data_IF_417250891914
#
_entry.id   IF_417250891914
#
_cell.length_a   1.000
_cell.length_b   1.000
_cell.length_c   1.000
_cell.angle_alpha   90.00
_cell.angle_beta   90.00
_cell.angle_gamma   90.00
#
_symmetry.space_group_name_H-M   'P 1'
#
loop_
_entity.id
_entity.type
_entity.pdbx_description
1 polymer ?
#
# COMPACT_ATOMS: atom_id res chain seq x y z
N UNK A 1 -10.07 21.99 -18.92
CA UNK A 1 -8.88 21.23 -18.61
C UNK A 1 -8.41 21.53 -16.70
N UNK A 2 -9.33 20.72 -15.94
CA UNK A 2 -8.87 20.92 -14.27
C UNK A 2 -7.77 20.81 -14.12
N UNK A 3 -6.73 21.86 -13.51
CA UNK A 3 -5.28 21.35 -13.58
C UNK A 3 -5.21 20.30 -12.54
N UNK A 4 -4.05 19.75 -13.07
CA UNK A 4 -3.61 18.48 -12.48
C UNK A 4 -3.56 18.73 -10.57
N UNK A 5 -4.73 18.07 -9.74
CA UNK A 5 -4.80 18.33 -8.83
C UNK A 5 -4.87 16.82 -7.96
N UNK A 6 -3.52 16.60 -7.26
CA UNK A 6 -2.90 15.24 -6.94
C UNK A 6 -2.89 15.29 -5.21
N UNK A 7 -3.44 14.15 -4.82
CA UNK A 7 -2.33 14.08 -3.48
C UNK A 7 -0.77 13.92 -3.21
N UNK A 8 -0.74 14.55 -2.64
CA UNK A 8 0.44 15.47 -2.37
C UNK A 8 1.60 14.09 -1.55
N UNK A 9 0.95 13.02 -1.02
CA UNK A 9 1.61 11.75 -0.78
C UNK A 9 1.79 10.64 -1.57
N UNK A 10 1.19 10.57 -2.96
CA UNK A 10 1.54 9.95 -3.60
C UNK A 10 2.44 9.52 -4.26
N UNK A 11 3.15 10.30 -4.79
CA UNK A 11 4.66 10.02 -5.06
C UNK A 11 6.08 9.18 -4.17
N UNK A 12 5.43 9.84 -3.25
CA UNK A 12 5.93 9.55 -2.11
C UNK A 12 6.14 8.28 -1.36
N UNK A 13 4.74 7.78 -1.33
CA UNK A 13 4.34 6.54 -0.95
C UNK A 13 4.95 5.66 -1.98
N UNK A 14 4.28 5.70 -3.05
CA UNK A 14 4.82 4.93 -4.67
C UNK A 14 6.31 4.51 -4.32
N UNK A 15 7.46 5.57 -3.83
CA UNK A 15 8.69 5.24 -3.81
C UNK A 15 8.83 4.67 -2.75
N UNK A 16 8.38 4.70 -1.49
CA UNK A 16 8.82 4.14 -0.53
C UNK A 16 8.62 2.65 -0.77
N UNK A 17 6.74 2.35 -1.28
CA UNK A 17 6.28 1.13 -1.32
C UNK A 17 7.99 0.22 -2.74
N UNK A 18 8.52 1.08 -3.88
CA UNK A 18 9.59 0.30 -4.47
C UNK A 18 10.82 0.19 -3.88
N UNK A 19 10.95 0.93 -2.88
CA UNK A 19 12.14 0.76 -1.90
C UNK A 19 11.81 -0.32 -0.84
N UNK A 20 10.74 -0.44 -0.14
CA UNK A 20 10.47 -1.78 0.46
C UNK A 20 10.70 -2.78 -0.25
N UNK A 21 9.96 -2.73 -1.58
CA UNK A 21 10.01 -3.78 -2.38
C UNK A 21 11.45 -4.16 -3.34
N UNK A 22 12.11 -3.65 -3.64
CA UNK A 22 13.85 -3.40 -3.98
C UNK A 22 14.45 -4.86 -3.19
N UNK A 23 15.22 -6.02 -3.76
CA UNK A 23 15.15 -6.57 -2.73
C UNK A 23 14.73 -8.33 -2.72
N UNK A 24 12.99 -7.99 -2.77
CA UNK A 24 12.62 -9.39 -2.45
C UNK A 24 12.79 -9.83 -4.09
N UNK A 25 12.36 -11.39 -4.16
CA UNK A 25 12.56 -12.02 -5.22
C UNK A 25 10.86 -12.23 -5.79
N UNK A 26 10.48 -11.88 -4.90
CA UNK A 26 8.65 -12.15 -5.27
C UNK A 26 8.04 -11.10 -6.27
N UNK A 27 7.42 -11.56 -7.25
CA UNK A 27 6.47 -10.91 -8.23
C UNK A 27 5.07 -10.70 -7.48
N UNK A 28 5.28 -8.80 -7.39
CA UNK A 28 4.58 -8.59 -6.46
C UNK A 28 4.06 -8.12 -7.63
N UNK A 29 2.80 -8.42 -8.08
CA UNK A 29 1.56 -7.96 -9.15
C UNK A 29 1.12 -6.20 -8.62
N UNK A 30 0.98 -5.90 -10.23
CA UNK A 30 0.00 -4.36 -10.54
C UNK A 30 -0.94 -4.52 -9.38
N UNK A 31 -1.91 -5.02 -8.97
CA UNK A 31 -2.99 -4.94 -8.47
C UNK A 31 -2.49 -5.13 -7.00
N UNK A 32 -1.73 -5.56 -6.23
CA UNK A 32 -0.57 -5.56 -5.02
C UNK A 32 -0.14 -4.09 -4.46
N UNK A 33 0.27 -3.92 -5.39
CA UNK A 33 1.03 -2.67 -5.41
C UNK A 33 -0.26 -1.12 -5.36
N UNK A 34 -1.07 -1.58 -5.99
CA UNK A 34 -2.03 -0.51 -5.61
C UNK A 34 -3.33 -0.62 -4.70
N UNK A 35 -2.80 -2.45 -4.32
CA UNK A 35 -3.69 -2.11 -2.83
C UNK A 35 -3.06 -1.61 -1.85
N UNK A 36 -1.40 -2.02 -1.33
CA UNK A 36 -0.60 -1.16 -0.75
C UNK A 36 -0.73 0.41 -0.57
N UNK A 37 -0.95 1.15 -2.17
CA UNK A 37 -0.74 2.19 -2.66
C UNK A 37 -1.87 2.72 -1.63
N UNK A 38 -3.40 2.31 -1.88
CA UNK A 38 -4.85 2.74 -1.41
C UNK A 38 -4.46 2.46 0.49
N UNK A 39 -4.17 1.65 0.74
CA UNK A 39 -4.60 1.49 2.05
C UNK A 39 -3.31 2.37 2.79
N UNK A 40 -2.29 2.76 2.29
CA UNK A 40 -0.64 3.64 2.60
C UNK A 40 -1.61 5.15 2.49
N UNK A 41 -2.46 5.99 1.64
CA UNK A 41 -2.90 6.39 1.43
C UNK A 41 -3.60 7.03 2.04
N UNK A 42 -4.59 6.20 2.51
CA UNK A 42 -5.68 6.60 3.11
C UNK A 42 -5.50 6.54 4.82
N UNK A 43 -4.43 5.81 5.44
CA UNK A 43 -3.68 5.75 6.13
C UNK A 43 -3.45 7.87 7.15
N UNK A 44 -2.84 8.10 6.17
CA UNK A 44 -2.20 9.35 5.54
C UNK A 44 -3.11 10.45 5.76
N UNK A 45 -3.05 12.07 6.17
CA UNK A 45 -3.74 12.86 6.18
C UNK A 45 -4.44 13.39 4.59
N UNK A 46 -5.72 13.61 4.24
CA UNK A 46 -5.84 14.44 2.90
C UNK A 46 -5.09 15.61 2.56
N UNK A 47 -4.04 15.39 1.46
CA UNK A 47 -3.46 16.65 1.39
C UNK A 47 -3.40 16.85 -0.11
N UNK A 48 -4.23 17.82 -0.56
CA UNK A 48 -4.20 17.94 -2.55
C UNK A 48 -3.72 18.97 -2.77
N UNK A 49 -2.96 19.20 -3.89
CA UNK A 49 -1.90 20.09 -4.36
C UNK A 49 -1.98 20.07 -5.45
N UNK A 50 -2.36 21.37 -6.57
CA UNK A 50 -2.19 21.58 -7.78
C UNK A 50 -0.42 21.49 -8.40
N UNK A 51 0.31 22.22 -7.32
CA UNK A 51 1.69 22.70 -8.02
C UNK A 51 2.58 21.97 -6.84
N UNK A 52 3.08 20.70 -6.74
CA UNK A 52 4.24 20.36 -6.06
C UNK A 52 5.30 21.24 -5.09
N UNK A 53 5.25 21.61 -6.35
CA UNK A 53 6.72 22.54 -6.50
C UNK A 53 6.26 23.75 -5.83
N UNK A 54 4.83 24.28 -5.32
CA UNK A 54 4.59 25.48 -4.58
C UNK A 54 4.78 24.89 -3.14
N UNK A 55 4.26 23.59 -2.77
CA UNK A 55 4.52 23.66 -1.21
C UNK A 55 5.86 22.76 -1.15
N UNK A 56 6.58 22.34 -1.74
CA UNK A 56 7.96 21.93 -1.53
C UNK A 56 8.82 23.10 -1.36
N UNK A 57 8.89 23.95 -1.72
CA UNK A 57 9.17 25.35 -1.44
C UNK A 57 9.19 25.80 -0.21
N UNK A 58 7.81 25.80 0.66
CA UNK A 58 7.29 26.04 1.49
C UNK A 58 7.65 25.32 2.51
N UNK A 59 7.91 24.12 2.28
CA UNK A 59 8.44 23.16 3.20
C UNK A 59 9.50 23.15 3.90
N UNK A 60 10.10 23.02 5.56
CA UNK A 60 10.85 23.11 6.19
C UNK A 60 11.40 21.52 5.83
N UNK A 61 13.11 21.46 6.32
CA UNK A 61 13.63 20.42 6.59
C UNK A 61 13.25 19.32 7.57
N UNK A 62 12.93 19.88 8.45
CA UNK A 62 12.04 18.83 9.48
C UNK A 62 10.82 18.98 9.21
N UNK A 63 10.03 19.43 8.26
CA UNK A 63 8.82 19.02 8.18
C UNK A 63 8.97 17.85 6.66
N UNK A 64 9.75 18.15 6.11
CA UNK A 64 9.95 17.00 5.00
C UNK A 64 10.27 15.40 5.61
N UNK A 65 11.40 15.68 7.05
CA UNK A 65 11.78 14.39 7.38
C UNK A 65 10.08 13.91 8.32
N UNK A 66 9.42 14.81 8.51
CA UNK A 66 8.47 14.20 9.76
C UNK A 66 7.18 13.16 8.54
N UNK A 67 6.87 13.72 7.53
CA UNK A 67 6.35 13.47 6.37
C UNK A 67 6.97 12.17 5.61
N UNK A 68 8.13 12.44 5.30
CA UNK A 68 9.20 11.33 4.77
C UNK A 68 8.32 9.50 6.16
N UNK A 69 8.94 10.38 7.26
CA UNK A 69 8.56 9.05 8.41
C UNK A 69 6.98 8.73 8.11
N UNK A 70 6.30 9.40 8.19
CA UNK A 70 5.15 9.77 7.95
C UNK A 70 4.58 8.79 7.24
N UNK A 71 5.09 8.63 6.13
CA UNK A 71 5.07 7.63 4.68
C UNK A 71 5.69 6.11 5.09
N UNK A 72 6.29 6.33 5.28
CA UNK A 72 7.06 5.08 5.88
C UNK A 72 6.28 4.35 6.82
N UNK A 73 5.90 4.35 7.85
CA UNK A 73 5.21 4.04 9.18
C UNK A 73 3.51 3.63 8.52
N UNK A 74 3.10 4.92 7.61
CA UNK A 74 1.45 3.55 6.75
C UNK A 74 1.98 2.98 5.62
N UNK A 75 2.87 2.63 4.62
CA UNK A 75 3.40 1.93 4.47
C UNK A 75 3.67 0.82 4.71
N UNK A 76 4.40 0.38 6.22
CA UNK A 76 4.65 -0.67 7.00
C UNK A 76 3.32 -1.39 6.95
N UNK A 77 2.88 0.22 8.02
CA UNK A 77 1.03 -0.42 8.50
C UNK A 77 0.11 -1.33 7.05
N UNK A 78 0.41 -0.86 5.79
CA UNK A 78 -0.28 -1.65 4.73
C UNK A 78 0.29 -3.21 4.78
N UNK A 79 1.64 -2.92 4.59
CA UNK A 79 2.03 -4.19 4.48
C UNK A 79 1.54 -4.94 5.54
N UNK A 80 1.62 -5.23 6.29
CA UNK A 80 0.88 -5.85 7.86
C UNK A 80 -0.35 -5.90 8.16
N UNK A 81 -1.36 -5.08 7.43
CA UNK A 81 -2.41 -5.30 7.06
C UNK A 81 -2.53 -6.31 6.12
N UNK A 82 -1.96 -5.79 4.42
CA UNK A 82 -2.15 -6.89 3.86
C UNK A 82 -1.56 -8.34 4.02
N UNK A 83 -0.74 -8.34 4.65
CA UNK A 83 -0.05 -9.83 5.24
C UNK A 83 -1.22 -10.82 5.84
N UNK A 84 -2.22 -10.01 6.43
CA UNK A 84 -3.43 -10.89 7.29
C UNK A 84 -3.99 -10.54 6.43
N UNK A 85 -4.69 -9.74 6.26
CA UNK A 85 -6.18 -10.36 5.14
C UNK A 85 -5.45 -11.44 4.29
N UNK A 86 -3.90 -11.49 3.15
CA UNK A 86 -4.15 -12.48 2.29
C UNK A 86 -3.43 -13.84 3.29
N UNK A 87 -3.22 -14.09 4.70
CA UNK A 87 -3.39 -14.96 5.48
C UNK A 87 -4.93 -15.65 5.82
N UNK A 88 -5.57 -15.01 6.18
CA UNK A 88 -7.28 -14.74 6.28
C UNK A 88 -7.58 -15.40 5.25
N UNK A 89 -7.43 -14.68 4.04
CA UNK A 89 -8.17 -15.29 2.72
C UNK A 89 -7.79 -17.12 2.19
N UNK A 90 -6.51 -17.26 2.86
CA UNK A 90 -5.96 -18.31 2.17
C UNK A 90 -6.64 -19.45 3.79
N UNK A 91 -6.95 -19.17 5.00
CA UNK A 91 -7.70 -20.18 5.99
C UNK A 91 -9.14 -20.19 5.16
N UNK A 92 -9.65 -19.37 4.74
CA UNK A 92 -10.73 -19.16 4.37
C UNK A 92 -10.99 -20.18 3.06
N UNK A 93 -10.52 -19.89 2.53
CA UNK A 93 -10.01 -20.80 1.00
C UNK A 93 -9.83 -22.47 1.74
N UNK A 94 -8.76 -22.82 2.17
CA UNK A 94 -8.95 -24.29 2.82
C UNK A 94 -9.85 -24.88 3.93
N UNK A 95 -10.69 -23.80 4.50
CA UNK A 95 -11.72 -24.19 5.24
C UNK A 95 -13.04 -24.61 4.07
N UNK A 96 -13.11 -24.50 3.23
CA UNK A 96 -13.80 -24.31 2.25
C UNK A 96 -13.96 -25.29 1.03
N UNK A 97 -12.96 -26.11 0.83
CA UNK A 97 -12.57 -27.12 1.29
C UNK A 97 -12.94 -28.50 1.40
N UNK A 98 -14.70 -28.71 1.39
CA UNK A 98 -14.90 -29.95 1.63
C UNK A 98 -14.41 -31.24 1.53
N UNK A 99 -14.28 -32.14 3.00
CA UNK A 99 -13.38 -33.44 2.04
C UNK A 99 -14.13 -34.23 1.04
N UNK A 100 -13.29 -34.46 -0.14
CA UNK A 100 -13.51 -35.03 -0.89
C UNK A 100 -13.04 -36.71 -0.43
N UNK A 101 -13.83 -36.65 0.36
CA UNK A 101 -13.61 -38.27 1.18
C UNK A 101 -14.58 -39.04 0.49
N UNK A 102 -14.22 -39.30 -0.89
CA UNK A 102 -14.15 -40.66 -1.67
C UNK A 102 -15.38 -41.88 -1.11
N UNK A 103 -17.10 -41.42 -1.56
CA UNK A 103 -17.94 -42.37 -2.01
C UNK A 103 -17.02 -43.30 -2.93
N UNK A 104 -17.35 -44.51 -1.83
CA UNK A 104 -16.94 -45.79 -2.67
C UNK A 104 -18.30 -46.47 -3.26
N UNK A 105 -18.24 -46.41 -4.45
CA UNK A 105 -19.16 -47.22 -5.39
C UNK A 105 -19.00 -48.53 -5.25
N UNK A 106 -19.29 -49.34 -4.24
CA UNK A 106 -19.43 -50.17 -3.73
C UNK A 106 -20.80 -50.44 -3.17
#
# INVERSE_FOLDING_TARGET
MLANIQNYYEPLVMQSIRDKLSGRDEEYDADLVADLACLALNALPARYVRHTVDLWSHLGDSERAAVSREVEEAVESAFVVMRRRREARRTEIEAQEPSKTRLPWT
#
